data_IF_380772514945
#
_entry.id   IF_380772514945
#
_cell.length_a   1.000
_cell.length_b   1.000
_cell.length_c   1.000
_cell.angle_alpha   90.00
_cell.angle_beta   90.00
_cell.angle_gamma   90.00
#
_symmetry.space_group_name_H-M   'P 1'
#
loop_
_entity.id
_entity.type
_entity.pdbx_description
1 polymer ?
#
# COMPACT_ATOMS: atom_id res chain seq x y z
N UNK A 1 15.12 16.18 -7.02
CA UNK A 1 14.22 16.26 -6.17
C UNK A 1 13.25 14.50 -6.27
N UNK A 2 13.25 13.83 -6.73
CA UNK A 2 12.41 12.31 -6.77
C UNK A 2 13.38 11.26 -6.29
N UNK A 3 14.52 11.25 -6.80
CA UNK A 3 14.84 10.68 -6.17
C UNK A 3 15.17 10.51 -4.12
N UNK A 4 15.61 11.50 -3.75
CA UNK A 4 15.42 11.69 -2.60
C UNK A 4 14.52 11.36 -1.81
N UNK A 5 13.18 12.04 -2.63
CA UNK A 5 11.86 11.47 -2.01
C UNK A 5 11.86 9.76 -1.54
N UNK A 6 12.13 9.41 -2.69
CA UNK A 6 12.08 7.94 -3.27
C UNK A 6 13.06 7.23 -1.56
N UNK A 7 14.23 7.57 -1.55
CA UNK A 7 14.95 7.03 -0.61
C UNK A 7 13.98 7.38 0.76
N UNK A 8 13.62 8.73 1.26
CA UNK A 8 12.94 8.39 2.62
C UNK A 8 11.60 7.83 2.34
N UNK A 9 10.74 7.29 1.08
CA UNK A 9 9.90 6.35 1.39
C UNK A 9 10.82 4.58 1.36
N UNK A 10 11.77 4.34 1.54
CA UNK A 10 12.53 3.09 1.76
C UNK A 10 11.47 2.38 3.14
N UNK A 11 11.54 3.02 4.08
CA UNK A 11 11.19 2.61 4.79
C UNK A 11 9.82 1.61 5.10
N UNK A 12 8.77 3.06 4.59
CA UNK A 12 7.37 2.51 3.73
C UNK A 12 7.29 1.34 3.10
N UNK A 13 8.17 1.10 1.85
CA UNK A 13 8.20 -0.40 1.23
C UNK A 13 8.04 -1.32 2.36
N UNK A 14 8.91 -1.35 3.64
CA UNK A 14 8.97 -2.60 4.31
C UNK A 14 7.64 -2.71 5.21
N UNK A 15 7.21 -1.43 5.60
CA UNK A 15 5.64 -1.36 6.35
C UNK A 15 4.24 -1.90 5.70
N UNK A 16 4.86 -1.57 4.28
CA UNK A 16 3.99 -2.42 3.25
C UNK A 16 3.41 -3.82 2.83
N UNK A 17 5.15 -4.36 3.01
CA UNK A 17 5.36 -5.45 2.79
C UNK A 17 4.51 -6.54 3.86
N UNK A 18 4.84 -5.88 5.09
CA UNK A 18 4.03 -6.42 5.77
C UNK A 18 2.86 -6.76 6.49
N UNK A 19 2.17 -5.29 5.73
CA UNK A 19 0.87 -4.76 5.85
C UNK A 19 0.32 -5.40 4.81
N UNK A 20 0.29 -5.95 4.05
CA UNK A 20 -0.25 -6.95 2.90
C UNK A 20 -0.05 -8.44 2.77
N UNK A 21 1.27 -8.67 4.25
CA UNK A 21 0.96 -9.72 4.88
C UNK A 21 -0.30 -10.18 5.49
N UNK A 22 -0.27 -8.93 6.35
CA UNK A 22 -1.80 -8.96 7.45
C UNK A 22 -2.83 -8.97 7.15
N UNK A 23 -3.00 -8.30 5.73
CA UNK A 23 -4.24 -7.90 4.96
C UNK A 23 -4.61 -9.05 4.68
N UNK A 24 -3.64 -9.99 3.97
CA UNK A 24 -4.10 -11.10 3.06
C UNK A 24 -4.16 -12.66 4.29
N UNK A 25 -3.12 -12.39 5.52
CA UNK A 25 -4.49 -13.60 6.35
C UNK A 25 -5.46 -13.58 7.01
N UNK A 26 -5.83 -11.88 7.24
CA UNK A 26 -7.19 -11.67 7.76
C UNK A 26 -8.44 -11.95 6.55
N UNK A 27 -8.03 -11.57 5.24
CA UNK A 27 -9.06 -11.73 4.58
C UNK A 27 -9.24 -13.23 3.79
N UNK A 28 -8.31 -14.34 4.08
CA UNK A 28 -8.72 -15.59 3.79
C UNK A 28 -9.44 -16.29 5.41
N UNK A 29 -9.61 -14.96 6.02
CA UNK A 29 -10.35 -15.91 7.07
C UNK A 29 -11.78 -14.62 7.42
N UNK A 30 -11.87 -14.72 6.13
CA UNK A 30 -13.32 -13.03 6.17
C UNK A 30 -13.37 -12.05 7.49
N UNK A 31 -12.14 -11.88 7.64
CA UNK A 31 -11.97 -11.04 8.53
C UNK A 31 -11.43 -9.26 8.28
N UNK A 32 -12.93 -9.02 7.93
CA UNK A 32 -12.57 -7.34 6.97
C UNK A 32 -12.87 -6.20 8.17
N UNK A 33 -13.62 -6.06 9.04
CA UNK A 33 -13.52 -5.25 10.05
C UNK A 33 -12.80 -4.82 10.67
N UNK A 34 -11.87 -5.67 11.33
CA UNK A 34 -10.79 -4.65 11.79
C UNK A 34 -9.68 -4.34 10.62
N UNK A 35 -9.94 -4.47 9.11
CA UNK A 35 -9.28 -3.63 8.04
C UNK A 35 -9.89 -2.51 8.19
N UNK A 36 -10.86 -2.02 7.96
CA UNK A 36 -11.88 -0.99 7.86
C UNK A 36 -10.86 -0.07 8.98
N UNK A 37 -11.12 -0.20 9.91
CA UNK A 37 -10.68 0.55 11.01
C UNK A 37 -9.43 0.79 11.13
N UNK A 38 -8.35 0.03 11.02
CA UNK A 38 -7.02 0.12 11.40
C UNK A 38 -6.44 0.87 9.64
N UNK A 39 -7.40 1.31 8.71
CA UNK A 39 -6.90 1.68 7.47
C UNK A 39 -7.45 3.41 8.01
N UNK A 40 -8.37 3.28 8.39
CA UNK A 40 -9.78 4.70 8.86
C UNK A 40 -8.30 6.15 10.26
N UNK A 41 -8.50 4.91 10.82
CA UNK A 41 -7.64 5.55 12.37
C UNK A 41 -6.05 6.22 11.76
N UNK A 42 -5.14 5.23 10.68
CA UNK A 42 -4.03 5.88 10.40
C UNK A 42 -3.92 6.91 9.30
N UNK A 43 -5.09 6.74 8.72
CA UNK A 43 -5.41 7.89 7.74
C UNK A 43 -6.02 9.20 8.55
N UNK A 44 -6.36 9.28 9.18
CA UNK A 44 -7.17 10.12 10.30
C UNK A 44 -5.64 11.19 10.48
N UNK A 45 -5.04 10.00 11.14
CA UNK A 45 -3.62 10.76 11.78
C UNK A 45 -2.20 11.16 10.92
N UNK A 46 -2.57 10.40 9.45
CA UNK A 46 -1.66 11.00 8.46
C UNK A 46 -1.59 12.36 8.50
N UNK A 47 -3.30 13.34 8.58
CA UNK A 47 -2.91 14.34 8.21
C UNK A 47 -1.76 15.51 9.20
N UNK A 48 -2.49 14.73 10.54
CA UNK A 48 -1.75 16.02 11.24
C UNK A 48 0.09 15.31 11.41
N UNK A 49 0.42 14.13 11.04
CA UNK A 49 1.72 13.77 10.80
C UNK A 49 2.26 14.35 9.89
N UNK A 50 1.39 14.30 8.38
CA UNK A 50 1.86 15.24 7.19
C UNK A 50 2.47 16.62 7.96
N UNK A 51 1.55 17.56 8.28
CA UNK A 51 1.16 18.89 8.92
C UNK A 51 3.03 18.98 9.32
N UNK A 52 2.93 18.32 10.59
CA UNK A 52 3.67 18.02 11.17
C UNK A 52 5.13 18.12 10.98
N UNK A 53 5.73 17.06 10.07
CA UNK A 53 6.72 16.94 9.59
C UNK A 53 7.15 17.58 8.49
N UNK A 54 6.00 17.65 7.30
CA UNK A 54 6.70 18.96 6.11
C UNK A 54 6.59 20.31 6.91
N UNK A 55 5.40 20.84 7.66
CA UNK A 55 5.75 22.39 8.31
C UNK A 55 6.39 22.49 9.45
N UNK A 56 6.34 21.88 10.48
CA UNK A 56 7.19 21.97 11.80
C UNK A 56 8.34 21.89 11.60
N UNK A 57 8.95 20.90 10.88
CA UNK A 57 10.06 20.56 11.10
C UNK A 57 11.46 20.96 9.49
N UNK A 58 12.24 21.06 9.11
CA UNK A 58 13.20 21.28 8.20
C UNK A 58 13.46 20.30 7.34
N UNK A 59 12.27 19.32 7.04
CA UNK A 59 12.14 17.82 6.13
C UNK A 59 11.57 18.07 4.95
N UNK A 60 10.64 19.78 5.00
CA UNK A 60 9.88 19.66 3.59
C UNK A 60 9.36 18.32 2.88
N UNK A 61 9.60 18.73 1.79
CA UNK A 61 9.00 17.46 0.63
C UNK A 61 8.97 16.05 1.14
N UNK A 62 10.76 15.97 1.98
CA UNK A 62 10.86 14.62 2.10
C UNK A 62 10.24 14.59 3.27
N UNK A 63 9.42 15.05 4.09
CA UNK A 63 8.82 14.75 5.20
C UNK A 63 7.48 14.12 4.75
N UNK A 64 6.83 14.67 3.57
CA UNK A 64 5.64 13.54 2.71
C UNK A 64 5.96 12.52 2.92
N UNK A 65 7.23 11.99 2.21
CA UNK A 65 7.57 10.67 2.06
C UNK A 65 7.87 9.62 3.53
N UNK A 66 8.38 10.62 4.25
CA UNK A 66 8.35 9.89 5.85
C UNK A 66 7.21 9.62 6.72
N UNK A 67 6.12 10.59 6.49
CA UNK A 67 5.13 10.35 6.80
C UNK A 67 3.94 9.48 6.44
N UNK A 68 4.28 9.16 4.94
CA UNK A 68 3.47 8.02 4.44
C UNK A 68 3.61 6.47 5.06
N UNK A 69 5.42 6.60 5.19
CA UNK A 69 5.84 5.71 6.06
C UNK A 69 5.61 5.00 7.18
N UNK A 70 5.40 6.45 8.03
CA UNK A 70 5.09 6.50 9.27
C UNK A 70 3.32 6.07 9.52
N UNK A 71 2.86 5.94 8.79
CA UNK A 71 1.26 5.84 8.35
C UNK A 71 1.28 4.82 8.36
N UNK A 72 2.14 4.07 7.60
CA UNK A 72 2.06 2.52 7.14
C UNK A 72 2.76 1.37 8.10
N UNK A 73 3.63 2.07 9.26
CA UNK A 73 3.95 1.41 10.04
C UNK A 73 2.83 1.23 11.49
N UNK A 74 1.68 2.74 11.26
CA UNK A 74 0.72 2.56 12.70
C UNK A 74 -0.14 1.66 11.84
N UNK A 75 -0.57 1.35 10.90
CA UNK A 75 -1.36 0.60 10.26
C UNK A 75 -0.89 -1.10 10.49
N UNK A 76 0.45 -1.09 10.29
CA UNK A 76 0.96 -2.19 10.91
C UNK A 76 1.08 -3.06 11.88
N UNK A 77 1.09 -2.10 13.27
CA UNK A 77 1.36 -2.06 14.52
C UNK A 77 0.03 -2.32 14.80
N UNK A 78 -0.76 -1.60 14.40
CA UNK A 78 -2.52 -2.20 14.97
C UNK A 78 -3.09 -3.39 14.56
N UNK A 79 -2.96 -3.38 13.33
CA UNK A 79 -3.27 -5.10 13.00
C UNK A 79 -2.65 -6.14 13.36
N UNK A 80 -1.13 -5.85 13.42
CA UNK A 80 -0.28 -6.80 14.12
C UNK A 80 -0.66 -6.93 15.76
N UNK A 81 -1.04 -5.78 16.41
CA UNK A 81 -1.35 -6.34 18.08
C UNK A 81 -2.89 -6.43 17.89
N UNK A 82 -3.62 -6.64 16.65
CA UNK A 82 -5.11 -7.42 16.52
C UNK A 82 -4.70 -8.59 16.56
N UNK A 83 -4.02 -8.96 15.75
CA UNK A 83 -3.83 -10.44 15.07
C UNK A 83 -3.14 -10.90 16.46
N UNK A 84 -2.06 -10.62 17.20
CA UNK A 84 -1.37 -11.40 18.51
C UNK A 84 -2.34 -10.91 19.50
N UNK A 85 -3.47 -10.33 20.12
CA UNK A 85 -4.18 -10.45 21.16
C UNK A 85 -5.77 -11.05 20.70
N UNK A 86 -6.07 -11.58 19.68
CA UNK A 86 -7.31 -11.86 19.66
C UNK A 86 -7.16 -13.14 19.80
N UNK A 87 -7.96 -13.76 20.61
CA UNK A 87 -8.67 -15.27 20.19
C UNK A 87 -8.93 -16.39 19.60
N UNK A 88 -9.36 -15.41 18.35
CA UNK A 88 -9.74 -15.83 17.24
C UNK A 88 -8.68 -16.41 16.33
N UNK A 89 -7.31 -16.34 16.64
CA UNK A 89 -6.00 -16.64 15.92
C UNK A 89 -5.58 -17.56 16.46
N UNK A 90 -5.66 -17.86 17.69
CA UNK A 90 -4.38 -18.40 18.41
C UNK A 90 -4.31 -19.98 17.51
N UNK A 91 -5.17 -20.59 16.89
CA UNK A 91 -4.50 -21.88 16.16
C UNK A 91 -4.46 -21.44 14.52
N UNK A 92 -4.23 -20.09 14.22
CA UNK A 92 -4.00 -19.93 12.74
C UNK A 92 -2.67 -19.31 12.78
N UNK A 93 -2.30 -18.55 13.81
CA UNK A 93 -1.12 -17.59 14.30
C UNK A 93 -0.47 -18.59 15.76
N UNK A 94 0.40 -18.93 15.62
CA UNK A 94 1.26 -19.02 16.62
C UNK A 94 2.32 -18.49 16.42
N UNK A 95 3.01 -17.47 15.95
CA UNK A 95 3.75 -16.39 16.03
C UNK A 95 4.99 -16.90 14.98
N UNK A 96 5.93 -16.13 14.40
CA UNK A 96 6.98 -16.78 13.71
C UNK A 96 7.93 -17.80 14.14
N UNK A 97 7.88 -18.61 13.22
CA UNK A 97 8.65 -20.24 12.83
C UNK A 97 9.53 -19.77 12.00
N UNK A 98 11.04 -20.80 11.92
CA UNK A 98 11.96 -21.15 10.95
C UNK A 98 10.99 -21.85 9.41
N UNK A 99 10.01 -22.81 10.02
CA UNK A 99 9.33 -23.50 9.27
C UNK A 99 8.36 -22.83 8.58
N UNK A 100 8.15 -21.40 9.07
CA UNK A 100 7.62 -20.54 8.07
C UNK A 100 8.64 -20.09 6.79
N UNK A 101 9.66 -20.05 7.32
CA UNK A 101 10.51 -19.66 6.23
C UNK A 101 10.86 -20.93 4.47
N UNK A 102 10.45 -22.13 5.02
CA UNK A 102 10.21 -22.90 4.03
C UNK A 102 9.20 -22.45 2.92
N UNK A 103 8.15 -22.34 3.38
CA UNK A 103 6.91 -21.65 2.28
C UNK A 103 7.49 -20.90 1.12
N UNK A 104 8.63 -19.60 1.45
CA UNK A 104 9.05 -19.08 0.79
C UNK A 104 8.80 -18.64 -0.46
N UNK A 105 9.68 -20.11 -1.11
CA UNK A 105 10.24 -20.00 -2.21
C UNK A 105 9.03 -21.46 -2.83
N UNK A 106 8.49 -22.04 -2.25
CA UNK A 106 7.00 -22.84 -2.89
C UNK A 106 6.07 -21.69 -3.31
N UNK A 107 5.82 -20.61 -2.17
CA UNK A 107 4.81 -19.49 -2.76
C UNK A 107 4.92 -18.56 -3.76
N UNK A 108 6.78 -18.69 -4.13
CA UNK A 108 7.25 -17.60 -4.85
C UNK A 108 6.62 -18.32 -6.73
N UNK A 109 5.87 -19.52 -6.47
CA UNK A 109 5.54 -19.88 -7.85
C UNK A 109 4.21 -19.42 -8.21
N UNK A 110 3.78 -18.67 -7.40
CA UNK A 110 2.29 -17.82 -7.68
C UNK A 110 2.67 -16.52 -7.48
N UNK A 111 3.41 -15.99 -6.08
CA UNK A 111 3.85 -14.30 -6.12
C UNK A 111 4.78 -13.61 -7.27
N UNK A 112 5.35 -14.78 -7.94
CA UNK A 112 6.08 -14.28 -9.05
C UNK A 112 5.00 -13.82 -10.27
N UNK A 113 4.24 -14.57 -11.01
CA UNK A 113 3.03 -14.31 -12.32
C UNK A 113 2.23 -13.37 -11.55
N UNK A 114 2.06 -13.39 -9.98
CA UNK A 114 1.01 -12.35 -9.70
C UNK A 114 1.60 -10.78 -9.67
N UNK A 115 3.14 -10.73 -9.32
CA UNK A 115 3.57 -9.33 -9.58
C UNK A 115 3.63 -9.04 -10.86
N UNK A 116 4.15 -9.77 -11.45
CA UNK A 116 3.96 -9.33 -12.97
C UNK A 116 2.77 -9.11 -13.41
N UNK A 117 1.97 -9.59 -13.23
CA UNK A 117 0.28 -9.13 -14.01
C UNK A 117 0.08 -7.87 -13.36
N UNK A 118 0.61 -7.39 -12.04
CA UNK A 118 0.10 -6.35 -11.59
C UNK A 118 0.85 -5.13 -12.01
N UNK A 119 1.93 -5.54 -12.05
CA UNK A 119 3.52 -4.66 -12.51
C UNK A 119 3.14 -4.15 -14.11
N UNK A 120 2.79 -5.03 -15.21
CA UNK A 120 2.28 -4.87 -16.17
C UNK A 120 1.23 -3.82 -16.22
N UNK A 121 0.07 -3.81 -15.40
CA UNK A 121 -0.87 -3.03 -15.62
C UNK A 121 -0.27 -1.84 -14.93
N UNK A 122 0.47 -1.61 -13.92
CA UNK A 122 0.45 -0.09 -13.75
C UNK A 122 1.50 0.43 -14.88
N UNK A 123 2.30 -0.25 -15.20
CA UNK A 123 3.68 0.16 -16.19
C UNK A 123 2.49 0.47 -17.31
N UNK A 124 1.38 -0.42 -17.77
CA UNK A 124 0.79 0.66 -19.13
C UNK A 124 0.19 2.01 -18.54
N UNK A 125 -0.08 1.95 -17.64
CA UNK A 125 -0.87 3.74 -17.29
C UNK A 125 0.23 4.83 -17.14
N UNK A 126 1.46 3.99 -16.51
CA UNK A 126 2.71 5.08 -16.62
C UNK A 126 2.96 5.53 -17.94
N UNK A 127 3.18 3.92 -19.21
CA UNK A 127 3.40 4.44 -20.07
C UNK A 127 2.74 5.93 -20.94
N UNK A 128 1.25 5.57 -20.72
CA UNK A 128 -0.11 5.51 -21.42
C UNK A 128 0.46 7.33 -21.12
N UNK A 129 0.21 8.21 -19.36
CA UNK A 129 0.86 9.15 -19.37
C UNK A 129 2.32 9.66 -19.40
N UNK A 130 3.29 9.30 -19.98
CA UNK A 130 4.05 9.27 -20.07
C UNK A 130 4.50 9.63 -21.96
N UNK A 131 3.61 8.65 -22.69
CA UNK A 131 3.09 9.41 -24.12
C UNK A 131 2.25 10.11 -24.58
N UNK A 132 1.02 10.30 -23.40
CA UNK A 132 0.55 12.09 -23.35
C UNK A 132 1.53 13.04 -23.14
N UNK A 133 2.56 13.22 -22.29
CA UNK A 133 3.23 14.29 -21.84
C UNK A 133 4.67 14.38 -23.58
N UNK A 134 4.37 13.55 -24.27
CA UNK A 134 4.98 13.85 -25.93
C UNK A 134 4.26 14.46 -26.44
N UNK A 135 3.04 14.65 -26.54
CA UNK A 135 2.39 15.25 -27.84
C UNK A 135 1.93 16.83 -27.34
N UNK A 136 1.95 16.81 -29.18
CA UNK A 136 2.16 18.84 -29.32
C UNK A 136 1.08 19.44 -28.37
N UNK A 137 0.39 18.87 -27.95
CA UNK A 137 -0.39 19.79 -26.69
C UNK A 137 -0.09 18.94 -25.15
N UNK A 138 1.15 18.61 -24.75
CA UNK A 138 1.15 18.08 -23.93
C UNK A 138 0.49 18.66 -22.26
N UNK A 139 0.25 19.64 -22.09
CA UNK A 139 -0.75 20.03 -20.90
C UNK A 139 -1.51 19.60 -20.86
N UNK A 140 -2.46 19.71 -22.01
CA UNK A 140 -4.24 19.40 -21.86
C UNK A 140 -3.78 17.61 -21.79
N UNK A 141 -3.30 16.95 -22.92
CA UNK A 141 -3.17 15.95 -23.27
C UNK A 141 -3.24 14.90 -21.44
N UNK A 142 -1.85 15.32 -20.89
CA UNK A 142 -1.56 15.07 -19.59
C UNK A 142 -2.70 15.00 -18.67
N UNK A 143 -2.90 16.06 -18.56
CA UNK A 143 -3.95 16.39 -17.39
C UNK A 143 -5.43 15.86 -18.18
N UNK A 144 -5.51 15.21 -18.99
CA UNK A 144 -6.90 14.60 -19.77
C UNK A 144 -6.35 13.35 -18.87
N UNK A 145 -5.80 12.86 -18.96
CA UNK A 145 -5.46 10.69 -19.68
C UNK A 145 -5.28 10.73 -17.79
N UNK A 146 -4.38 12.08 -16.93
CA UNK A 146 -4.59 12.15 -15.08
C UNK A 146 -5.34 12.04 -15.29
N UNK A 147 -6.70 13.15 -15.36
CA UNK A 147 -8.16 13.00 -14.83
C UNK A 147 -8.41 11.36 -14.85
N UNK A 148 -8.36 10.85 -16.24
CA UNK A 148 -9.36 9.40 -16.82
C UNK A 148 -8.42 8.27 -15.68
N UNK A 149 -7.43 8.25 -15.40
CA UNK A 149 -6.70 7.18 -14.43
C UNK A 149 -7.54 7.66 -13.01
N UNK A 150 -7.03 8.81 -12.82
CA UNK A 150 -7.83 9.05 -11.36
C UNK A 150 -9.16 8.15 -11.55
N UNK A 151 -10.05 8.44 -11.93
CA UNK A 151 -11.63 8.16 -11.82
C UNK A 151 -11.38 6.76 -12.15
N UNK A 152 -10.76 6.24 -13.41
CA UNK A 152 -10.68 4.66 -13.57
C UNK A 152 -9.92 3.82 -12.09
N UNK A 153 -9.35 4.91 -11.35
CA UNK A 153 -8.46 3.94 -9.79
C UNK A 153 -9.68 4.04 -8.57
N UNK A 154 -10.51 5.54 -8.73
CA UNK A 154 -11.54 5.50 -7.85
C UNK A 154 -12.75 4.45 -8.34
N UNK A 155 -12.68 3.98 -9.33
CA UNK A 155 -14.13 3.00 -9.82
C UNK A 155 -13.19 1.53 -9.65
N UNK A 156 -11.83 0.87 -9.35
CA UNK A 156 -11.33 -0.11 -9.31
C UNK A 156 -11.60 -0.57 -7.76
N UNK A 157 -11.12 0.76 -6.98
CA UNK A 157 -11.55 0.53 -5.49
C UNK A 157 -12.14 -0.32 -4.93
N UNK A 158 -14.03 -0.22 -5.91
CA UNK A 158 -14.97 -0.43 -4.99
C UNK A 158 -15.01 -2.30 -5.65
N UNK A 159 -14.40 -2.78 -6.67
CA UNK A 159 -14.20 -3.94 -7.81
C UNK A 159 -13.32 -4.52 -6.62
N UNK A 160 -12.19 -4.01 -6.45
CA UNK A 160 -10.96 -4.15 -5.42
C UNK A 160 -11.65 -5.18 -4.37
N UNK A 161 -12.51 -4.43 -3.72
CA UNK A 161 -12.65 -4.05 -2.42
C UNK A 161 -13.85 -5.48 -2.73
N UNK A 162 -14.73 -5.75 -3.37
CA UNK A 162 -15.47 -7.03 -3.66
C UNK A 162 -14.60 -8.16 -3.91
N UNK A 163 -13.61 -8.09 -4.69
CA UNK A 163 -12.35 -9.01 -5.10
C UNK A 163 -11.88 -9.52 -3.77
N UNK A 164 -11.93 -8.68 -2.77
CA UNK A 164 -11.15 -8.92 -1.38
C UNK A 164 -11.69 -9.63 -0.55
N UNK A 165 -13.00 -9.46 -0.78
CA UNK A 165 -14.33 -9.48 0.71
C UNK A 165 -14.67 -11.31 0.39
N UNK A 166 -14.73 -11.96 -0.73
CA UNK A 166 -14.85 -12.91 -1.07
C UNK A 166 -14.13 -13.82 -1.18
#
# INVERSE_FOLDING_TARGET
>A
MAAIYLRHLIPGLFAYAFLQCILRFLQTQTVVIPLVVCSAVPLALHVGITFVIVYCTTLGFKGAALSAALSLWISVIMLGLYVNYSDKFKYTWEGLSTESFKHVLPSMKLAIPSAVMVCLEYWAFEILVLLAGLMPNSENSTSLIAMCVNTEGISYMITYGFSAAV
#
